data_IF_947583874128
#
_entry.id   IF_947583874128
#
_cell.length_a   1.000
_cell.length_b   1.000
_cell.length_c   1.000
_cell.angle_alpha   90.00
_cell.angle_beta   90.00
_cell.angle_gamma   90.00
#
_symmetry.space_group_name_H-M   'P 1'
#
loop_
_entity.id
_entity.type
_entity.pdbx_description
1 polymer ?
#
# COMPACT_ATOMS: atom_id res chain seq x y z
N UNK A 1 -12.50 -6.51 23.14
CA UNK A 1 -12.35 -5.09 22.15
C UNK A 1 -12.89 -5.11 21.19
N UNK A 2 -14.21 -5.25 20.72
CA UNK A 2 -14.47 -5.65 19.16
C UNK A 2 -14.18 -4.36 18.87
N UNK A 3 -12.96 -4.44 17.27
CA UNK A 3 -12.89 -3.40 16.71
C UNK A 3 -14.19 -2.88 15.90
N UNK A 4 -14.73 -1.89 15.55
CA UNK A 4 -15.51 -1.91 14.54
C UNK A 4 -15.46 -1.35 12.92
N UNK A 5 -15.70 -2.87 12.65
CA UNK A 5 -15.47 -3.00 11.03
C UNK A 5 -15.92 -1.75 10.30
N UNK A 6 -16.88 -1.12 10.64
CA UNK A 6 -17.69 -0.04 10.12
C UNK A 6 -16.90 1.18 10.14
N UNK A 7 -15.58 1.60 10.50
CA UNK A 7 -14.49 2.62 10.30
C UNK A 7 -13.47 2.08 9.80
N UNK A 8 -13.33 1.05 8.83
CA UNK A 8 -12.58 0.53 8.28
C UNK A 8 -12.45 1.40 6.69
N UNK A 9 -11.67 1.57 5.92
CA UNK A 9 -11.74 1.99 4.89
C UNK A 9 -12.43 0.99 3.70
N UNK A 10 -13.05 1.54 3.03
CA UNK A 10 -13.26 0.72 2.31
C UNK A 10 -12.33 0.25 1.19
N UNK A 11 -11.43 -1.08 1.74
CA UNK A 11 -10.52 -1.38 0.75
C UNK A 11 -10.40 -1.55 -0.75
N UNK A 12 -11.40 -2.26 -0.98
CA UNK A 12 -11.60 -2.17 -2.47
C UNK A 12 -12.01 -0.67 -3.40
N UNK A 13 -12.76 0.68 -2.38
CA UNK A 13 -12.17 1.44 -3.18
C UNK A 13 -10.74 2.14 -3.43
N UNK A 14 -10.75 2.26 -2.25
CA UNK A 14 -9.37 2.55 -2.00
C UNK A 14 -8.19 2.23 -2.74
N UNK A 15 -8.32 0.70 -2.96
CA UNK A 15 -6.95 0.26 -3.73
C UNK A 15 -7.61 0.86 -4.94
N UNK A 16 -8.72 1.02 -5.89
CA UNK A 16 -9.11 1.88 -7.09
C UNK A 16 -8.46 2.94 -7.00
N UNK A 17 -8.84 3.52 -6.43
CA UNK A 17 -8.20 5.16 -5.94
C UNK A 17 -6.58 5.12 -6.17
N UNK A 18 -5.57 4.03 -5.83
CA UNK A 18 -4.54 4.11 -4.94
C UNK A 18 -3.89 3.70 -6.72
N UNK A 19 -4.87 2.83 -7.62
CA UNK A 19 -4.55 2.13 -8.78
C UNK A 19 -4.50 3.00 -10.39
N UNK A 20 -5.54 4.78 -9.82
CA UNK A 20 -5.88 5.58 -10.59
C UNK A 20 -4.31 7.00 -10.60
N UNK A 21 -3.66 6.87 -8.78
CA UNK A 21 -3.00 7.80 -8.35
C UNK A 21 -1.17 7.34 -8.88
N UNK A 22 -1.10 8.98 -9.90
CA UNK A 22 0.16 8.90 -10.78
C UNK A 22 1.56 9.71 -9.55
N UNK A 23 1.00 10.63 -8.51
CA UNK A 23 2.01 10.82 -7.73
C UNK A 23 1.43 11.14 -6.21
N UNK A 24 1.40 12.22 -5.36
CA UNK A 24 0.97 12.47 -3.74
C UNK A 24 -0.05 12.60 -4.51
N UNK A 25 -1.45 12.37 -3.51
CA UNK A 25 -2.26 12.91 -3.68
C UNK A 25 -2.96 12.70 -1.79
N UNK A 26 -3.47 13.77 -1.71
CA UNK A 26 -4.18 14.40 -0.26
C UNK A 26 -5.07 13.81 -0.05
N UNK A 27 -5.81 13.45 -1.28
CA UNK A 27 -7.72 13.14 -0.58
C UNK A 27 -6.78 11.46 -0.27
N UNK A 28 -6.14 10.77 -0.95
CA UNK A 28 -5.67 9.59 -0.41
C UNK A 28 -5.02 9.19 0.72
N UNK A 29 -3.90 10.29 1.20
CA UNK A 29 -3.79 10.55 2.41
C UNK A 29 -4.90 10.57 3.48
N UNK A 30 -5.80 11.45 3.19
CA UNK A 30 -6.97 11.63 4.18
C UNK A 30 -7.60 10.10 4.37
N UNK A 31 -8.19 9.46 3.30
CA UNK A 31 -8.47 7.98 2.90
C UNK A 31 -7.69 6.97 4.36
N UNK A 32 -6.26 7.52 4.21
CA UNK A 32 -5.29 6.37 5.12
C UNK A 32 -5.22 7.19 6.30
N UNK A 33 -6.02 7.99 6.83
CA UNK A 33 -5.52 8.79 8.00
C UNK A 33 -4.04 8.98 8.31
N UNK A 34 -3.08 9.12 7.06
CA UNK A 34 -1.82 9.37 7.10
C UNK A 34 -1.41 10.53 6.41
N UNK A 35 -1.13 11.44 6.89
CA UNK A 35 -1.26 13.06 6.45
C UNK A 35 0.68 12.84 5.52
N UNK A 36 1.11 12.64 4.40
CA UNK A 36 1.87 12.82 3.56
C UNK A 36 2.26 11.41 3.34
N UNK A 37 1.71 10.32 3.29
CA UNK A 37 1.87 9.01 3.09
C UNK A 37 1.73 8.90 1.27
N UNK A 38 1.22 9.51 0.59
CA UNK A 38 1.75 9.59 -0.85
C UNK A 38 2.65 10.37 -1.31
N UNK A 39 3.22 10.82 -0.57
CA UNK A 39 4.60 12.05 -0.91
C UNK A 39 5.96 11.11 -0.67
N UNK A 40 6.02 10.35 0.77
CA UNK A 40 6.68 10.31 1.38
C UNK A 40 7.12 9.06 1.29
N UNK A 41 8.40 8.32 0.96
CA UNK A 41 8.79 6.87 0.80
C UNK A 41 8.53 6.45 2.31
N UNK A 42 9.33 7.54 3.15
CA UNK A 42 9.43 7.04 4.62
C UNK A 42 8.31 6.57 5.33
N UNK A 43 7.35 7.35 5.10
CA UNK A 43 6.06 7.70 5.72
C UNK A 43 5.23 6.59 5.26
N UNK A 44 5.49 6.30 3.74
CA UNK A 44 4.48 4.93 3.43
C UNK A 44 4.98 3.69 3.81
N UNK A 45 6.53 3.57 4.01
CA UNK A 45 7.23 2.61 4.85
C UNK A 45 6.48 1.73 6.11
N UNK A 46 6.60 3.18 6.57
CA UNK A 46 6.26 3.67 7.80
C UNK A 46 4.82 2.55 8.63
N UNK A 47 3.69 3.66 7.61
CA UNK A 47 2.34 3.02 7.30
C UNK A 47 2.35 1.30 7.29
N UNK A 48 2.74 1.32 6.33
CA UNK A 48 2.94 -0.37 5.93
C UNK A 48 3.38 -0.87 6.86
N UNK A 49 4.50 -1.22 7.82
CA UNK A 49 4.95 -1.64 8.44
C UNK A 49 4.00 -1.73 9.48
N UNK A 50 3.05 -0.90 9.55
CA UNK A 50 2.00 -0.81 10.76
C UNK A 50 0.77 -1.34 10.82
N UNK A 51 0.36 -1.30 9.86
CA UNK A 51 -0.71 -2.23 9.14
C UNK A 51 -0.82 -3.47 8.72
N UNK A 52 0.55 -3.83 8.34
CA UNK A 52 0.84 -5.44 8.33
C UNK A 52 2.33 -6.17 9.00
N UNK A 53 2.17 -6.10 10.36
CA UNK A 53 3.21 -6.11 11.35
C UNK A 53 3.68 -7.67 10.78
N UNK A 54 3.00 -8.75 10.47
CA UNK A 54 3.60 -9.89 10.42
C UNK A 54 4.14 -10.03 8.63
N UNK A 55 3.86 -9.48 8.28
CA UNK A 55 3.90 -9.36 6.77
C UNK A 55 5.76 -9.25 6.40
N UNK A 56 6.44 -9.38 5.65
CA UNK A 56 7.89 -8.96 5.14
C UNK A 56 7.25 -8.61 3.94
N UNK A 57 8.10 -6.89 3.80
CA UNK A 57 8.51 -5.94 3.04
C UNK A 57 9.72 -6.08 2.19
N UNK A 58 9.31 -6.00 1.19
CA UNK A 58 10.36 -5.52 0.22
C UNK A 58 10.21 -4.59 -0.96
N UNK A 59 10.91 -3.83 -1.10
CA UNK A 59 10.98 -2.71 -2.20
C UNK A 59 12.25 -2.65 -3.15
N UNK A 60 12.06 -2.65 -4.26
CA UNK A 60 13.01 -2.48 -5.19
C UNK A 60 12.34 -1.76 -6.96
N UNK A 61 12.82 -2.34 -7.71
CA UNK A 61 12.79 -1.55 -9.05
C UNK A 61 12.17 -2.81 -10.19
N UNK A 62 11.01 -2.46 -10.60
CA UNK A 62 10.66 -3.72 -11.89
C UNK A 62 12.15 -4.33 -12.52
N UNK A 63 12.12 -5.12 -13.32
CA UNK A 63 12.80 -6.01 -14.78
C UNK A 63 13.76 -4.97 -15.42
N UNK A 64 12.98 -3.91 -15.60
CA UNK A 64 13.30 -2.42 -16.75
C UNK A 64 14.01 -1.23 -15.99
N UNK A 65 13.77 -1.49 -14.40
CA UNK A 65 14.37 -0.62 -13.63
C UNK A 65 14.05 0.88 -14.03
N UNK A 66 12.64 0.81 -14.25
CA UNK A 66 12.10 2.30 -14.41
C UNK A 66 11.20 2.05 -13.35
N UNK A 67 10.12 1.28 -13.26
CA UNK A 67 9.14 1.85 -12.45
C UNK A 67 9.83 1.38 -10.69
N UNK A 68 9.03 1.90 -9.70
CA UNK A 68 9.57 1.30 -8.48
C UNK A 68 8.31 -0.08 -8.23
N UNK A 69 8.69 -0.86 -7.45
CA UNK A 69 7.99 -2.04 -6.93
C UNK A 69 7.76 -2.42 -5.40
N UNK A 70 6.70 -2.86 -4.88
CA UNK A 70 6.75 -2.94 -3.20
C UNK A 70 6.15 -4.43 -3.51
N UNK A 71 6.47 -5.04 -2.72
CA UNK A 71 6.38 -6.92 -2.72
C UNK A 71 5.96 -7.15 -1.43
N UNK A 72 4.71 -7.71 -0.98
CA UNK A 72 4.38 -8.21 0.84
C UNK A 72 4.76 -9.74 0.04
N UNK A 73 4.89 -10.63 2.03
CA UNK A 73 5.03 -11.65 1.51
C UNK A 73 5.19 -12.32 3.34
N UNK A 74 3.69 -13.29 3.27
CA UNK A 74 3.81 -13.88 4.81
C UNK A 74 3.12 -15.22 4.50
N UNK A 75 3.54 -16.25 5.52
CA UNK A 75 3.46 -17.90 5.38
C UNK A 75 2.71 -18.41 3.92
N UNK A 76 3.66 -17.55 2.70
CA UNK A 76 2.92 -18.85 1.49
C UNK A 76 2.59 -17.56 0.83
N UNK A 77 1.79 -16.48 1.52
CA UNK A 77 1.66 -15.68 0.77
C UNK A 77 1.83 -14.56 -0.04
N UNK A 78 2.04 -14.39 -1.47
CA UNK A 78 2.46 -13.05 -1.91
C UNK A 78 1.70 -11.71 -2.73
N UNK A 79 1.83 -10.62 -2.32
CA UNK A 79 1.09 -9.50 -3.09
C UNK A 79 2.82 -8.34 -3.40
N UNK A 80 2.25 -8.21 -4.69
CA UNK A 80 3.14 -7.53 -5.35
C UNK A 80 2.54 -6.09 -5.76
N UNK A 81 3.06 -4.73 -5.91
CA UNK A 81 2.35 -3.68 -7.02
C UNK A 81 3.39 -3.19 -7.58
N UNK A 82 3.78 -2.36 -8.47
CA UNK A 82 4.01 -1.32 -9.30
C UNK A 82 3.42 -0.33 -9.62
N UNK A 83 4.49 0.91 -8.97
CA UNK A 83 3.61 2.17 -9.40
C UNK A 83 4.89 3.39 -9.90
N UNK A 84 4.10 4.60 -9.81
CA UNK A 84 4.93 5.51 -10.62
C UNK A 84 5.90 6.31 -9.30
N UNK A 85 6.00 6.09 -8.73
CA UNK A 85 6.31 6.18 -7.16
C UNK A 85 6.13 5.32 -6.63
N UNK A 86 7.66 5.58 -5.52
CA UNK A 86 7.82 3.77 -4.46
C UNK A 86 6.74 4.17 -3.11
N UNK A 87 5.89 5.57 -2.88
CA UNK A 87 5.11 5.60 -1.81
C UNK A 87 4.00 5.05 -2.58
N UNK A 88 3.70 4.75 -3.72
CA UNK A 88 2.11 4.39 -4.42
C UNK A 88 2.31 3.47 -4.43
N UNK A 89 3.53 2.37 -4.48
CA UNK A 89 3.87 1.32 -4.89
C UNK A 89 4.30 0.35 -3.60
N UNK A 90 4.13 0.61 -2.68
CA UNK A 90 4.45 0.51 -0.86
C UNK A 90 2.63 0.17 -0.59
N UNK A 91 2.30 1.66 -0.87
CA UNK A 91 0.49 1.69 -0.18
C UNK A 91 -0.36 0.44 -1.65
N UNK A 92 0.06 0.38 -2.58
CA UNK A 92 -0.88 -0.52 -3.15
C UNK A 92 -0.64 -1.57 -2.45
N UNK A 93 0.30 -2.07 -2.40
CA UNK A 93 0.62 -3.84 -2.62
C UNK A 93 -0.02 -3.69 -1.11
N UNK A 94 0.39 -2.85 -0.03
CA UNK A 94 -0.36 -2.65 1.17
C UNK A 94 -1.91 -2.97 1.33
N UNK A 95 -2.52 -1.78 0.19
CA UNK A 95 -4.03 -2.22 0.95
C UNK A 95 -4.47 -3.62 0.10
N UNK A 96 -3.61 -4.01 -1.50
CA UNK A 96 -4.12 -5.44 -1.71
C UNK A 96 -4.20 -6.56 -0.85
N UNK A 97 -2.95 -6.31 0.15
CA UNK A 97 -3.06 -7.47 1.22
C UNK A 97 -4.47 -7.10 1.86
N UNK A 98 -4.71 -6.02 2.81
CA UNK A 98 -5.46 -5.64 3.12
C UNK A 98 -6.91 -5.95 2.52
N UNK A 99 -6.77 -5.88 1.23
CA UNK A 99 -8.04 -5.96 0.72
C UNK A 99 -8.65 -8.14 0.57
N UNK A 100 -7.98 -8.36 1.12
CA UNK A 100 -7.52 -9.57 0.88
C UNK A 100 -7.40 -10.60 -0.75
N UNK A 101 -6.91 -9.78 -1.41
CA UNK A 101 -5.78 -9.71 -2.80
C UNK A 101 -4.90 -10.30 -3.10
N UNK A 102 -4.99 -12.18 -2.50
CA UNK A 102 -3.79 -12.58 -2.87
C UNK A 102 -4.22 -13.58 -4.12
N UNK A 103 -2.84 -13.36 -4.94
CA UNK A 103 -3.37 -14.19 -6.10
C UNK A 103 -3.38 -15.63 -6.32
#
# INVERSE_FOLDING_TARGET
MVADLSSLPDWHDLKRRLDAASGPDFALDAALASPGVTESAEAALAWARAALPDWHMHVGFDVSGVLPYAAFSCQGAHVEAAAPTVPLAVLRAAVAVLAGDFG
#
